data_IF_469535088469
#
_entry.id   IF_469535088469
#
_cell.length_a   1.000
_cell.length_b   1.000
_cell.length_c   1.000
_cell.angle_alpha   90.00
_cell.angle_beta   90.00
_cell.angle_gamma   90.00
#
_symmetry.space_group_name_H-M   'P 1'
#
loop_
_entity.id
_entity.type
_entity.pdbx_description
1 polymer ?
#
# COMPACT_ATOMS: atom_id res chain seq x y z
N UNK A 1 -27.41 16.16 14.47
CA UNK A 1 -26.59 15.55 15.50
C UNK A 1 -25.43 14.91 14.75
N UNK A 2 -26.22 14.20 13.51
CA UNK A 2 -24.81 13.86 12.29
C UNK A 2 -23.10 14.36 12.26
N UNK A 3 -23.37 15.46 12.07
CA UNK A 3 -22.91 16.63 11.63
C UNK A 3 -21.76 17.01 12.65
N UNK A 4 -21.74 16.77 14.29
CA UNK A 4 -21.01 17.04 15.22
C UNK A 4 -19.78 15.71 14.87
N UNK A 5 -20.55 14.54 15.17
CA UNK A 5 -19.67 13.67 15.18
C UNK A 5 -18.49 13.38 14.43
N UNK A 6 -19.31 13.96 12.58
CA UNK A 6 -18.03 14.03 11.85
C UNK A 6 -17.37 14.71 11.49
N UNK A 7 -17.46 15.88 12.39
CA UNK A 7 -16.48 16.92 12.81
C UNK A 7 -15.48 16.10 14.27
N UNK A 8 -15.76 15.28 15.16
CA UNK A 8 -15.13 14.90 15.72
C UNK A 8 -14.04 13.57 14.99
N UNK A 9 -14.89 13.33 14.33
CA UNK A 9 -14.13 12.31 13.52
C UNK A 9 -12.90 12.89 12.45
N UNK A 10 -12.91 13.71 12.16
CA UNK A 10 -11.90 14.66 11.40
C UNK A 10 -10.87 15.09 11.89
N UNK A 11 -11.52 14.86 13.19
CA UNK A 11 -9.73 15.42 14.44
C UNK A 11 -8.71 13.86 14.66
N UNK A 12 -9.70 13.29 14.51
CA UNK A 12 -9.27 11.52 15.19
C UNK A 12 -8.04 11.15 14.00
N UNK A 13 -6.81 10.74 14.57
CA UNK A 13 -6.34 10.02 13.49
C UNK A 13 -6.64 8.45 13.11
N UNK A 14 -5.92 7.95 12.35
CA UNK A 14 -6.74 6.73 11.60
C UNK A 14 -6.76 5.62 12.51
N UNK A 15 -5.68 5.32 13.63
CA UNK A 15 -5.65 4.15 14.43
C UNK A 15 -7.21 4.45 15.76
N UNK A 16 -7.19 5.65 15.86
CA UNK A 16 -8.48 6.21 16.40
C UNK A 16 -9.91 5.88 15.88
N UNK A 17 -9.84 6.51 14.84
CA UNK A 17 -10.55 6.28 13.78
C UNK A 17 -11.13 4.76 13.36
N UNK A 18 -10.14 3.79 13.43
CA UNK A 18 -10.36 2.28 13.78
C UNK A 18 -10.85 1.73 14.69
N UNK A 19 -10.91 2.06 16.20
CA UNK A 19 -11.25 2.08 17.54
C UNK A 19 -12.68 2.23 17.69
N UNK A 20 -12.97 3.46 16.97
CA UNK A 20 -13.85 4.35 17.08
C UNK A 20 -15.25 3.63 16.05
N UNK A 21 -14.47 3.31 14.71
CA UNK A 21 -15.43 1.72 14.09
C UNK A 21 -15.63 0.69 15.05
N UNK A 22 -15.64 0.30 16.00
CA UNK A 22 -15.97 -0.57 16.36
C UNK A 22 -16.84 -0.44 17.35
N UNK A 23 -17.29 0.56 17.93
CA UNK A 23 -18.21 0.55 19.18
C UNK A 23 -19.85 0.78 18.67
N UNK A 24 -20.12 1.31 17.71
CA UNK A 24 -21.18 0.57 17.08
C UNK A 24 -21.47 0.48 15.78
N UNK A 25 -22.63 -0.15 14.75
CA UNK A 25 -22.36 0.31 13.28
C UNK A 25 -23.11 1.70 12.70
N UNK A 26 -23.47 2.77 13.42
CA UNK A 26 -23.53 4.34 13.13
C UNK A 26 -22.21 4.46 13.25
N UNK A 27 -21.33 4.40 13.97
CA UNK A 27 -19.79 5.01 14.01
C UNK A 27 -18.72 4.47 13.40
N UNK A 28 -18.96 3.36 13.01
CA UNK A 28 -18.71 2.01 11.47
C UNK A 28 -18.89 3.01 10.32
N UNK A 29 -20.12 3.18 10.26
CA UNK A 29 -20.77 4.17 9.18
C UNK A 29 -20.19 5.46 8.50
N UNK A 30 -19.98 6.29 9.99
CA UNK A 30 -18.93 7.40 10.10
C UNK A 30 -17.86 7.41 9.59
N UNK A 31 -16.95 6.49 10.11
CA UNK A 31 -15.59 6.42 9.77
C UNK A 31 -15.63 6.03 8.68
N UNK A 32 -16.33 5.25 8.33
CA UNK A 32 -16.49 4.83 6.84
C UNK A 32 -16.64 5.96 5.52
N UNK A 33 -17.52 6.83 6.01
CA UNK A 33 -17.71 8.28 5.23
C UNK A 33 -16.19 9.29 5.33
N UNK A 34 -15.66 9.06 6.76
CA UNK A 34 -14.45 10.03 7.19
C UNK A 34 -13.39 9.06 6.35
N UNK A 35 -12.84 8.31 6.34
CA UNK A 35 -12.26 7.49 5.39
C UNK A 35 -12.02 7.60 4.30
N UNK A 36 -13.05 7.54 3.43
CA UNK A 36 -13.77 7.78 2.14
C UNK A 36 -13.01 9.01 1.88
N UNK A 37 -13.75 10.58 2.65
CA UNK A 37 -13.52 11.60 2.68
C UNK A 37 -11.91 12.24 2.59
N UNK A 38 -11.45 11.60 3.78
CA UNK A 38 -9.27 11.36 3.39
C UNK A 38 -8.68 10.78 2.22
N UNK A 39 -9.36 10.01 1.26
CA UNK A 39 -8.88 9.34 0.30
C UNK A 39 -9.19 10.62 -0.96
N UNK A 40 -10.32 10.39 -1.15
CA UNK A 40 -10.41 11.71 -2.01
C UNK A 40 -9.98 13.19 -2.39
N UNK A 41 -9.44 13.75 -0.76
CA UNK A 41 -8.79 14.92 -0.81
C UNK A 41 -7.11 14.56 -0.85
N UNK A 42 -6.68 13.56 -0.48
CA UNK A 42 -5.32 13.02 -1.07
C UNK A 42 -5.50 13.01 -2.63
N UNK A 43 -6.12 12.52 -3.08
CA UNK A 43 -6.42 11.98 -4.73
C UNK A 43 -6.67 13.01 -5.59
N UNK A 44 -7.04 14.44 -4.71
CA UNK A 44 -7.33 15.44 -5.69
C UNK A 44 -6.64 16.22 -6.55
N UNK A 45 -5.32 15.93 -6.12
CA UNK A 45 -3.95 16.57 -6.69
C UNK A 45 -3.49 15.60 -7.63
N UNK A 46 -4.08 14.65 -8.00
CA UNK A 46 -3.66 13.29 -9.12
C UNK A 46 -5.10 13.32 -10.01
N UNK A 47 -5.98 13.31 -9.53
CA UNK A 47 -7.41 12.95 -9.92
C UNK A 47 -8.46 14.28 -10.42
N UNK A 48 -8.54 14.69 -11.15
CA UNK A 48 -9.98 15.75 -10.94
C UNK A 48 -10.96 15.74 -10.43
N UNK A 49 -11.58 15.99 -9.18
CA UNK A 49 -12.71 16.00 -8.71
C UNK A 49 -14.08 15.56 -9.49
N UNK A 50 -14.23 16.16 -10.63
CA UNK A 50 -14.95 15.80 -11.67
C UNK A 50 -15.32 14.29 -12.12
N UNK A 51 -14.11 14.22 -12.20
CA UNK A 51 -13.88 12.30 -12.57
C UNK A 51 -13.33 11.50 -11.51
N UNK A 52 -13.82 11.60 -10.18
CA UNK A 52 -12.77 10.76 -9.38
C UNK A 52 -13.67 9.56 -8.66
N UNK A 53 -15.35 9.75 -9.69
CA UNK A 53 -15.80 8.54 -9.31
C UNK A 53 -15.62 7.90 -10.41
N UNK A 54 -15.28 7.99 -11.66
CA UNK A 54 -14.85 7.32 -13.02
C UNK A 54 -13.75 6.55 -12.54
N UNK A 55 -12.59 7.68 -11.68
CA UNK A 55 -11.03 6.73 -11.39
C UNK A 55 -11.72 5.53 -10.48
N UNK A 56 -12.51 5.14 -9.28
CA UNK A 56 -12.84 4.54 -8.11
C UNK A 56 -13.26 3.50 -9.43
N UNK A 57 -14.54 3.56 -10.12
CA UNK A 57 -15.33 2.95 -10.90
C UNK A 57 -13.51 1.83 -12.29
N UNK A 58 -12.95 2.63 -12.65
CA UNK A 58 -11.83 2.05 -13.31
C UNK A 58 -10.99 1.33 -12.58
N UNK A 59 -10.54 1.37 -11.01
CA UNK A 59 -9.97 0.40 -10.14
C UNK A 59 -10.77 -0.77 -9.76
N UNK A 60 -12.42 -0.53 -9.73
CA UNK A 60 -13.17 -1.64 -9.05
C UNK A 60 -13.55 -2.67 -10.71
N UNK A 61 -13.31 -2.14 -11.62
CA UNK A 61 -13.45 -2.79 -12.86
C UNK A 61 -12.34 -3.37 -13.55
N UNK A 62 -11.05 -3.01 -13.18
CA UNK A 62 -9.31 -3.55 -13.54
C UNK A 62 -9.41 -4.27 -12.20
N UNK A 63 -9.70 -4.11 -11.08
CA UNK A 63 -8.71 -4.90 -9.62
C UNK A 63 -7.61 -4.34 -9.47
N UNK A 64 -7.73 -2.94 -9.78
CA UNK A 64 -6.77 -2.46 -9.80
C UNK A 64 -6.62 -1.63 -8.25
N UNK A 65 -5.44 -1.37 -7.72
CA UNK A 65 -5.08 -0.36 -6.57
C UNK A 65 -4.00 0.40 -6.35
N UNK A 66 -4.69 1.97 -5.48
CA UNK A 66 -3.73 2.45 -5.49
C UNK A 66 -2.69 2.68 -4.20
N UNK A 67 -1.31 2.36 -4.07
CA UNK A 67 -0.74 2.09 -3.29
C UNK A 67 0.20 3.35 -2.93
N UNK A 68 1.36 2.73 -2.10
CA UNK A 68 2.64 4.06 -1.90
C UNK A 68 2.41 5.13 -1.01
N UNK A 69 3.17 5.89 -1.16
CA UNK A 69 3.10 6.94 -0.76
C UNK A 69 1.62 7.81 -0.68
N UNK A 70 0.79 7.73 -1.20
CA UNK A 70 -0.57 7.99 -1.20
C UNK A 70 -1.24 6.81 -0.29
N UNK A 71 -1.34 6.17 -0.23
CA UNK A 71 -1.73 4.90 0.62
C UNK A 71 -1.21 5.49 2.22
N UNK A 72 -0.23 5.47 2.03
CA UNK A 72 0.47 6.26 3.32
C UNK A 72 0.32 7.67 4.18
N UNK A 73 -0.39 8.24 2.95
CA UNK A 73 -0.61 9.99 3.44
C UNK A 73 -1.95 9.75 4.28
N UNK A 74 -3.13 9.17 3.69
CA UNK A 74 -4.31 8.63 4.05
C UNK A 74 -3.97 7.97 5.68
N UNK A 75 -3.24 7.13 5.54
CA UNK A 75 -3.40 6.56 7.13
C UNK A 75 -2.34 7.05 8.11
N UNK A 76 -2.00 8.32 7.83
CA UNK A 76 -1.23 8.90 8.61
C UNK A 76 -2.20 10.36 8.70
N UNK A 77 -3.16 10.41 8.39
CA UNK A 77 -3.65 11.68 8.64
C UNK A 77 -4.15 11.67 10.34
N UNK A 78 -4.35 12.98 10.63
CA UNK A 78 -3.91 13.61 12.01
C UNK A 78 -3.11 13.25 13.34
N UNK A 79 -2.04 13.12 12.38
CA UNK A 79 -0.74 12.51 13.09
C UNK A 79 0.12 13.75 12.30
N UNK A 80 1.52 13.84 13.17
CA UNK A 80 2.54 14.43 13.01
C UNK A 80 2.95 14.68 11.35
N UNK A 81 3.05 12.94 11.05
CA UNK A 81 3.27 12.59 9.86
C UNK A 81 2.45 13.12 8.74
N UNK A 82 1.47 14.27 8.70
CA UNK A 82 0.90 14.29 8.04
C UNK A 82 1.37 14.99 6.47
N UNK A 83 0.14 14.54 5.26
CA UNK A 83 1.12 14.59 4.25
C UNK A 83 1.09 16.18 3.90
N UNK A 84 0.88 17.13 4.27
CA UNK A 84 0.68 18.69 4.01
C UNK A 84 1.77 18.59 4.49
N UNK A 85 2.74 18.05 5.10
CA UNK A 85 4.05 18.60 5.87
C UNK A 85 5.14 18.18 5.12
N UNK A 86 4.93 17.24 4.30
CA UNK A 86 5.89 16.30 3.13
C UNK A 86 6.24 17.89 2.21
N UNK A 87 7.96 17.88 2.24
CA UNK A 87 8.40 18.92 1.63
C UNK A 87 8.22 18.33 -0.29
N UNK A 88 7.99 17.34 -0.24
CA UNK A 88 7.80 17.22 -1.76
C UNK A 88 7.22 16.53 -1.71
N UNK A 89 5.91 16.78 -1.92
CA UNK A 89 4.72 15.80 -2.73
C UNK A 89 5.03 14.56 -3.66
N UNK A 90 4.47 13.29 -3.36
CA UNK A 90 4.94 12.34 -4.21
C UNK A 90 4.79 12.19 -5.40
N UNK A 91 4.76 11.18 -6.19
CA UNK A 91 4.22 10.49 -7.09
C UNK A 91 3.03 9.75 -6.60
N UNK A 92 1.87 9.45 -7.84
CA UNK A 92 0.60 8.43 -7.57
C UNK A 92 0.94 7.30 -8.65
N UNK A 93 0.88 6.48 -6.98
CA UNK A 93 1.62 4.77 -7.54
C UNK A 93 -0.07 3.95 -7.55
N UNK A 94 -0.02 3.43 -8.78
CA UNK A 94 -1.42 2.68 -9.43
C UNK A 94 -0.59 1.39 -9.93
N UNK A 95 -0.99 0.31 -8.99
CA UNK A 95 -0.71 -1.41 -9.63
C UNK A 95 -2.06 -2.06 -10.03
N UNK A 96 -1.62 -1.99 -10.70
CA UNK A 96 -2.32 -2.61 -11.96
C UNK A 96 -2.33 -4.41 -12.01
N UNK A 97 -3.51 -5.30 -12.91
CA UNK A 97 -3.16 -6.69 -13.27
C UNK A 97 -2.36 -6.58 -14.53
N UNK A 98 -1.89 -7.77 -14.96
CA UNK A 98 -1.23 -7.86 -16.43
C UNK A 98 -2.50 -7.80 -17.05
N UNK A 99 -2.00 -6.35 -18.55
CA UNK A 99 -2.87 -6.17 -19.26
C UNK A 99 -3.70 -5.06 -18.92
N UNK A 100 -3.82 -4.66 -17.99
CA UNK A 100 -4.65 -3.76 -17.60
C UNK A 100 -3.91 -2.04 -17.28
N UNK A 101 -2.62 -1.90 -17.62
CA UNK A 101 -1.89 -0.69 -18.15
C UNK A 101 -2.79 0.15 -19.60
N UNK A 102 -3.28 -0.49 -20.02
CA UNK A 102 -3.76 0.64 -21.26
C UNK A 102 -5.22 1.43 -20.86
N UNK A 103 -6.09 1.28 -20.20
CA UNK A 103 -7.16 1.66 -19.93
C UNK A 103 -6.78 2.75 -18.43
N UNK A 104 -6.06 2.60 -17.92
CA UNK A 104 -5.34 3.67 -16.74
C UNK A 104 -4.70 4.93 -17.66
N UNK A 105 -3.66 4.90 -18.72
CA UNK A 105 -3.25 5.65 -19.74
C UNK A 105 -4.15 5.79 -20.88
N UNK A 106 -5.21 5.26 -21.10
CA UNK A 106 -6.12 5.79 -21.65
C UNK A 106 -7.05 7.10 -20.80
N UNK A 107 -7.48 6.94 -19.31
CA UNK A 107 -8.19 7.26 -18.37
C UNK A 107 -7.65 8.70 -17.95
N UNK A 108 -6.08 8.52 -17.99
CA UNK A 108 -5.26 10.13 -17.77
C UNK A 108 -4.91 11.12 -18.79
N UNK A 109 -4.73 10.25 -19.57
CA UNK A 109 -4.37 10.81 -21.27
C UNK A 109 -5.66 11.60 -21.79
N UNK A 110 -6.77 11.19 -21.68
CA UNK A 110 -7.71 11.45 -22.11
C UNK A 110 -8.63 12.63 -20.97
N UNK A 111 -8.73 12.16 -20.07
CA UNK A 111 -9.98 12.79 -18.92
C UNK A 111 -8.62 13.65 -18.11
N UNK A 112 -7.90 13.42 -17.76
CA UNK A 112 -7.16 14.02 -16.99
C UNK A 112 -6.17 14.76 -17.12
N UNK A 113 -5.75 15.47 -18.64
CA UNK A 113 -4.79 16.10 -19.01
C UNK A 113 -3.45 15.59 -18.66
N UNK A 114 -3.08 14.23 -18.99
CA UNK A 114 -1.75 13.65 -19.02
C UNK A 114 -1.16 13.45 -19.75
N UNK A 115 0.66 13.31 -20.09
CA UNK A 115 0.63 13.15 -21.16
C UNK A 115 1.80 11.74 -20.69
N UNK A 116 2.16 10.66 -21.59
CA UNK A 116 3.32 9.99 -21.21
C UNK A 116 4.34 10.71 -20.78
N UNK A 117 5.43 10.08 -20.02
CA UNK A 117 6.71 10.74 -20.17
C UNK A 117 7.72 10.37 -20.90
N UNK A 118 8.10 11.31 -21.91
CA UNK A 118 9.33 11.07 -22.85
C UNK A 118 10.53 10.75 -21.99
N UNK A 119 10.90 11.20 -20.88
CA UNK A 119 12.09 10.26 -20.32
C UNK A 119 11.93 8.83 -19.67
N UNK A 120 11.88 7.98 -20.55
CA UNK A 120 12.23 6.61 -20.30
C UNK A 120 13.40 6.30 -19.44
N UNK A 121 13.10 6.44 -17.88
CA UNK A 121 14.00 6.20 -17.01
C UNK A 121 13.87 4.52 -17.73
N UNK A 122 15.05 4.53 -18.48
CA UNK A 122 15.66 2.76 -18.59
C UNK A 122 16.37 2.66 -17.26
N UNK A 123 15.66 2.70 -15.99
CA UNK A 123 15.54 2.55 -14.73
C UNK A 123 15.47 0.98 -14.49
N UNK A 124 16.38 0.43 -14.75
CA UNK A 124 16.65 -1.32 -15.35
C UNK A 124 15.87 -1.84 -13.71
N UNK A 125 14.68 -2.06 -14.02
CA UNK A 125 14.01 -2.92 -12.60
C UNK A 125 14.71 -4.24 -12.54
N UNK A 126 15.88 -4.69 -13.67
CA UNK A 126 17.24 -5.62 -12.34
C UNK A 126 16.85 -5.71 -11.33
N UNK A 127 16.78 -4.43 -10.04
CA UNK A 127 16.09 -4.19 -8.85
C UNK A 127 15.36 -4.84 -8.30
N UNK A 128 14.32 -5.44 -8.79
CA UNK A 128 12.86 -5.68 -8.04
C UNK A 128 12.78 -7.21 -8.43
N UNK A 129 13.21 -8.01 -7.66
CA UNK A 129 12.81 -9.37 -8.09
C UNK A 129 11.98 -9.88 -8.39
N UNK A 130 11.47 -10.31 -9.23
CA UNK A 130 9.77 -10.71 -10.02
C UNK A 130 8.60 -10.29 -9.10
N UNK A 131 8.04 -9.65 -10.08
CA UNK A 131 6.93 -8.76 -9.64
C UNK A 131 6.29 -8.32 -10.47
N UNK A 132 7.01 -6.96 -10.96
CA UNK A 132 6.30 -6.00 -11.66
C UNK A 132 6.90 -6.36 -13.44
N UNK A 133 6.27 -6.07 -14.43
CA UNK A 133 5.91 -6.43 -15.84
C UNK A 133 6.63 -5.08 -16.47
N UNK A 134 5.69 -4.13 -16.07
CA UNK A 134 6.12 -2.75 -16.77
C UNK A 134 5.61 -1.36 -15.53
N UNK A 135 6.32 -0.58 -15.64
CA UNK A 135 6.24 0.73 -15.37
C UNK A 135 6.03 1.76 -16.70
N UNK A 136 4.78 2.13 -16.48
CA UNK A 136 4.49 3.48 -17.10
C UNK A 136 4.44 4.34 -16.50
N UNK A 137 4.74 5.48 -16.80
CA UNK A 137 5.31 7.40 -15.83
C UNK A 137 4.15 8.11 -17.20
N UNK A 138 3.33 8.84 -16.62
CA UNK A 138 2.31 9.75 -16.77
C UNK A 138 2.68 11.52 -16.21
N UNK A 139 2.60 12.05 -16.70
CA UNK A 139 3.32 13.46 -16.30
C UNK A 139 2.38 14.42 -16.58
N UNK A 140 1.71 15.10 -15.67
CA UNK A 140 0.75 16.29 -15.97
C UNK A 140 1.12 16.99 -16.74
N UNK A 141 0.63 17.24 -17.90
CA UNK A 141 0.46 18.79 -18.56
C UNK A 141 0.42 19.77 -17.81
N UNK A 142 1.42 20.77 -18.78
CA UNK A 142 0.95 22.67 -17.99
C UNK A 142 -0.19 23.52 -17.67
N UNK A 143 -0.98 22.59 -18.47
CA UNK A 143 -2.41 22.97 -19.11
C UNK A 143 -2.94 22.96 -17.50
N UNK A 144 -2.48 21.91 -16.54
CA UNK A 144 -3.52 21.25 -15.76
C UNK A 144 -2.73 21.75 -14.55
N UNK A 145 -1.56 21.32 -14.17
CA UNK A 145 -1.38 22.06 -12.84
C UNK A 145 0.24 22.96 -13.36
N UNK A 146 0.11 24.24 -13.50
CA UNK A 146 1.02 24.92 -13.53
C UNK A 146 2.25 25.22 -13.17
N UNK A 147 2.52 25.05 -12.08
CA UNK A 147 3.25 25.20 -11.01
C UNK A 147 4.49 24.05 -10.67
N UNK A 148 3.63 22.89 -10.60
CA UNK A 148 4.74 22.22 -10.46
C UNK A 148 4.54 20.62 -10.82
N UNK A 149 4.83 20.12 -12.09
CA UNK A 149 4.45 18.56 -12.49
C UNK A 149 4.46 17.59 -11.47
N UNK A 150 2.81 17.02 -11.64
CA UNK A 150 2.50 15.56 -10.82
C UNK A 150 2.73 14.07 -11.75
N UNK A 151 3.70 13.11 -11.07
CA UNK A 151 3.66 12.28 -11.99
C UNK A 151 2.55 11.07 -11.54
N UNK A 152 2.25 10.21 -12.22
CA UNK A 152 1.17 8.69 -11.89
C UNK A 152 2.56 7.67 -12.38
N UNK A 153 2.75 6.94 -11.54
CA UNK A 153 3.27 5.48 -12.01
C UNK A 153 2.33 4.76 -12.03
N UNK A 154 2.01 3.96 -13.34
CA UNK A 154 1.20 2.89 -13.37
C UNK A 154 2.15 1.60 -13.25
N UNK A 155 2.01 0.87 -12.46
CA UNK A 155 3.08 -0.54 -12.24
C UNK A 155 1.55 -1.41 -12.34
N UNK A 156 2.45 -2.24 -13.75
CA UNK A 156 1.71 -3.25 -14.05
C UNK A 156 2.52 -5.00 -13.36
N UNK A 157 1.83 -5.36 -12.58
CA UNK A 157 1.92 -6.97 -12.29
C UNK A 157 2.18 -8.33 -13.60
N UNK A 158 3.16 -8.80 -12.90
CA UNK A 158 3.78 -10.02 -13.81
C UNK A 158 2.66 -10.79 -13.77
N UNK A 159 1.78 -10.54 -12.89
CA UNK A 159 0.25 -11.59 -13.39
C UNK A 159 -0.88 -11.00 -13.15
N UNK A 160 -2.02 -11.85 -12.19
CA UNK A 160 -3.30 -11.23 -13.18
C UNK A 160 -4.05 -10.36 -11.34
N UNK A 161 -2.69 -10.48 -10.46
CA UNK A 161 -2.90 -9.77 -9.24
C UNK A 161 -2.04 -8.93 -9.04
N UNK A 162 -3.31 -7.11 -9.09
CA UNK A 162 -2.38 -5.80 -9.17
C UNK A 162 -1.40 -5.85 -7.76
N UNK A 163 -1.51 -7.07 -6.74
CA UNK A 163 -0.88 -6.45 -5.28
C UNK A 163 0.17 -7.58 -6.01
N UNK A 164 0.32 -8.46 -6.54
CA UNK A 164 1.57 -8.76 -6.69
C UNK A 164 3.16 -8.39 -6.78
N UNK A 165 3.47 -6.83 -7.16
CA UNK A 165 4.19 -6.62 -6.77
C UNK A 165 4.35 -6.33 -5.53
N UNK A 166 3.72 -6.09 -4.49
CA UNK A 166 3.71 -4.87 -3.69
C UNK A 166 4.73 -5.77 -2.29
N UNK A 167 4.79 -7.50 -2.48
CA UNK A 167 5.40 -8.01 -1.68
C UNK A 167 7.16 -7.87 -1.77
N UNK A 168 7.61 -7.53 -2.79
CA UNK A 168 8.50 -7.32 -3.45
C UNK A 168 9.15 -5.79 -3.02
N UNK A 169 8.44 -4.84 -2.92
CA UNK A 169 9.05 -3.42 -2.12
C UNK A 169 10.15 -3.69 -0.72
N UNK A 170 10.75 -2.87 -1.15
CA UNK A 170 11.87 -2.95 -0.10
C UNK A 170 11.39 -2.71 1.48
N UNK A 171 10.11 -2.14 1.60
CA UNK A 171 9.65 -1.97 3.03
C UNK A 171 8.13 -1.81 3.37
N UNK A 172 8.25 -2.04 4.48
CA UNK A 172 6.58 -2.08 5.20
C UNK A 172 5.66 -1.05 4.71
N UNK A 173 6.70 0.25 5.01
CA UNK A 173 5.91 1.48 4.35
C UNK A 173 4.97 1.63 3.36
N UNK A 174 5.33 0.91 2.06
CA UNK A 174 4.27 0.88 0.85
C UNK A 174 3.83 -0.21 0.67
N UNK A 175 3.33 -1.15 1.24
CA UNK A 175 2.62 -2.09 1.61
C UNK A 175 1.51 -2.00 1.96
N UNK A 176 1.26 -0.74 2.19
CA UNK A 176 -0.89 -0.02 2.28
C UNK A 176 -0.90 0.43 1.11
N UNK A 177 -2.38 -0.10 0.52
CA UNK A 177 -3.13 0.32 -0.60
C UNK A 177 -4.69 0.53 -0.06
N UNK A 178 -5.08 0.81 -1.61
CA UNK A 178 -6.34 2.01 -1.47
C UNK A 178 -6.70 1.30 -2.52
N UNK A 179 -8.31 0.16 -2.32
CA UNK A 179 -9.07 -0.17 -3.59
C UNK A 179 -10.24 0.63 -3.90
N UNK A 180 -11.30 0.65 -4.89
CA UNK A 180 -11.98 1.74 -5.36
C UNK A 180 -12.95 1.37 -3.79
N UNK A 181 -13.36 0.30 -2.73
CA UNK A 181 -14.11 0.29 -1.87
C UNK A 181 -13.46 0.07 -0.09
N UNK A 182 -11.91 0.31 -0.43
CA UNK A 182 -11.30 -0.36 1.34
C UNK A 182 -10.07 0.87 1.20
N UNK A 183 -9.35 0.95 2.32
CA UNK A 183 -8.22 1.33 2.42
C UNK A 183 -7.69 0.45 3.83
N UNK A 184 -6.39 -0.30 3.26
CA UNK A 184 -6.01 -1.46 3.68
C UNK A 184 -4.80 -1.17 4.04
N UNK A 185 -4.10 -1.68 5.34
CA UNK A 185 -2.91 -1.57 5.67
C UNK A 185 -1.99 -3.21 6.06
N UNK A 186 -1.20 -3.39 5.24
CA UNK A 186 -0.76 -4.59 5.26
C UNK A 186 -0.01 -4.30 6.78
N UNK A 187 0.74 -3.70 7.55
CA UNK A 187 1.00 -3.26 8.89
C UNK A 187 0.79 -2.48 9.52
N UNK A 188 -0.57 -2.83 10.10
CA UNK A 188 -1.05 -1.27 10.90
C UNK A 188 -0.33 -1.19 11.95
N UNK A 189 0.05 -1.96 13.09
CA UNK A 189 0.42 -1.46 14.01
C UNK A 189 1.92 -1.13 13.48
N UNK A 190 2.91 -1.51 12.32
CA UNK A 190 4.22 -0.55 12.87
C UNK A 190 3.79 1.29 11.25
N UNK A 191 2.58 0.69 10.85
CA UNK A 191 1.93 2.09 10.18
C UNK A 191 1.70 3.13 11.05
N UNK A 192 0.93 2.66 11.97
CA UNK A 192 0.58 3.47 13.08
C UNK A 192 1.39 4.12 14.02
N UNK A 193 2.83 3.40 14.47
CA UNK A 193 3.87 3.57 15.20
C UNK A 193 4.87 4.41 14.29
N UNK A 194 4.45 4.57 13.41
CA UNK A 194 5.36 5.60 12.03
C UNK A 194 6.71 4.34 12.25
N UNK A 195 6.75 3.24 12.30
CA UNK A 195 7.77 2.43 12.07
C UNK A 195 7.70 1.75 10.09
N UNK A 196 9.22 2.00 10.05
CA UNK A 196 9.17 1.15 8.89
C UNK A 196 9.74 0.09 8.79
N UNK A 197 9.67 -1.26 8.39
CA UNK A 197 10.73 -2.11 8.43
C UNK A 197 11.26 -2.50 7.01
N UNK A 198 12.55 -2.94 6.52
CA UNK A 198 13.24 -3.19 5.44
C UNK A 198 12.61 -4.09 5.38
N UNK A 199 12.51 -4.89 4.06
CA UNK A 199 12.78 -6.14 3.88
C UNK A 199 13.76 -6.69 3.67
N UNK A 200 14.44 -7.93 4.65
CA UNK A 200 15.75 -8.44 4.74
C UNK A 200 16.43 -9.17 2.80
N UNK A 201 15.93 -9.13 1.42
CA UNK A 201 16.37 -9.25 0.58
C UNK A 201 17.08 -7.97 0.18
N UNK A 202 16.72 -6.65 0.53
CA UNK A 202 16.52 -5.26 0.24
C UNK A 202 17.59 -4.77 0.97
N UNK A 203 17.92 -5.79 1.81
CA UNK A 203 19.37 -5.13 2.87
C UNK A 203 20.51 -5.79 1.68
N UNK A 204 20.37 -7.00 1.53
CA UNK A 204 21.26 -7.20 0.62
C UNK A 204 21.29 -6.73 -1.28
N UNK A 205 20.37 -6.31 -1.28
CA UNK A 205 19.83 -5.38 -3.02
C UNK A 205 20.45 -4.20 -2.40
N UNK A 206 20.68 -3.02 -3.58
CA UNK A 206 21.01 -1.13 -2.92
C UNK A 206 19.98 -1.05 -3.05
N UNK A 207 18.69 -0.90 -1.88
CA UNK A 207 17.83 0.30 -1.72
C UNK A 207 18.45 1.68 -1.55
N UNK A 208 18.37 2.68 -2.67
CA UNK A 208 18.65 3.77 -2.68
C UNK A 208 18.77 4.12 -1.43
N UNK A 209 20.09 5.12 -1.25
CA UNK A 209 19.86 6.08 0.33
C UNK A 209 18.72 6.98 0.18
N UNK A 210 18.15 7.28 -1.05
CA UNK A 210 17.49 8.15 -0.90
C UNK A 210 15.86 7.89 -0.73
N UNK A 211 15.99 6.69 -0.98
CA UNK A 211 14.21 6.24 -0.22
C UNK A 211 14.19 5.93 1.24
N UNK A 212 15.24 5.83 1.75
CA UNK A 212 15.29 6.04 3.31
C UNK A 212 14.47 7.12 3.76
N UNK A 213 15.45 8.49 3.50
CA UNK A 213 15.51 9.70 3.97
C UNK A 213 13.99 10.02 3.03
N UNK A 214 13.70 9.40 2.18
CA UNK A 214 12.35 10.05 1.67
C UNK A 214 11.23 9.36 2.63
N UNK A 215 11.33 8.14 3.30
CA UNK A 215 10.39 8.22 4.44
C UNK A 215 10.96 8.67 5.66
N UNK A 216 11.83 8.86 6.18
CA UNK A 216 12.21 9.44 7.75
C UNK A 216 12.11 10.80 7.48
N UNK A 217 12.35 11.64 6.27
CA UNK A 217 11.53 12.80 6.28
C UNK A 217 9.54 13.10 6.03
N UNK A 218 9.20 12.02 5.82
CA UNK A 218 7.40 11.42 6.40
C UNK A 218 7.35 11.20 7.33
N UNK A 219 8.53 11.40 8.84
CA UNK A 219 8.19 11.07 10.03
C UNK A 219 7.98 9.53 10.23
N UNK A 220 8.48 8.18 9.64
CA UNK A 220 9.12 7.17 9.94
C UNK A 220 10.73 6.82 10.48
N UNK A 221 10.29 6.54 11.34
CA UNK A 221 11.49 5.79 11.60
C UNK A 221 12.13 4.31 11.48
N UNK A 222 12.96 4.18 11.24
CA UNK A 222 13.46 2.92 10.71
C UNK A 222 13.30 1.81 11.97
N UNK A 223 12.87 0.73 11.93
CA UNK A 223 12.56 -0.61 12.94
C UNK A 223 13.50 -1.55 13.65
N UNK A 224 13.77 -1.26 14.69
CA UNK A 224 15.18 -2.38 15.10
C UNK A 224 15.08 -3.62 14.58
N UNK A 225 16.04 -4.34 14.96
CA UNK A 225 16.29 -5.79 14.74
C UNK A 225 15.26 -6.63 15.47
N UNK A 226 14.67 -6.26 16.65
CA UNK A 226 14.08 -7.17 17.05
C UNK A 226 12.08 -7.10 16.46
N UNK A 227 12.03 -6.02 15.92
CA UNK A 227 10.65 -5.68 15.45
C UNK A 227 10.82 -6.25 14.05
N UNK A 228 11.86 -6.50 13.24
CA UNK A 228 11.81 -7.30 11.93
C UNK A 228 11.59 -8.49 12.01
N UNK A 229 11.28 -9.51 13.24
CA UNK A 229 11.08 -10.77 13.12
C UNK A 229 9.83 -10.86 12.77
N UNK A 230 8.52 -9.88 13.17
CA UNK A 230 7.06 -9.92 13.03
C UNK A 230 6.97 -9.87 11.44
N UNK A 231 7.69 -8.97 10.69
CA UNK A 231 7.18 -8.48 9.37
C UNK A 231 7.58 -9.57 8.66
N UNK A 232 9.11 -10.73 8.83
CA UNK A 232 8.89 -12.05 8.36
C UNK A 232 7.92 -12.68 8.55
N UNK A 233 7.41 -13.19 9.69
CA UNK A 233 6.28 -13.65 9.97
C UNK A 233 4.98 -13.32 8.92
N UNK A 234 4.75 -11.98 9.16
CA UNK A 234 3.52 -11.74 8.52
C UNK A 234 3.41 -11.82 7.09
N UNK A 235 4.88 -10.78 6.27
CA UNK A 235 4.53 -11.93 5.14
C UNK A 235 4.42 -13.17 4.61
N UNK A 236 5.01 -13.81 5.43
CA UNK A 236 4.74 -15.76 5.43
C UNK A 236 3.55 -16.29 5.19
N UNK A 237 2.90 -15.32 5.81
CA UNK A 237 1.04 -15.17 6.39
C UNK A 237 0.60 -15.20 4.87
N UNK A 238 0.59 -13.59 4.71
CA UNK A 238 0.29 -13.37 3.45
C UNK A 238 0.17 -13.84 2.10
N UNK A 239 1.68 -14.38 1.89
CA UNK A 239 1.30 -14.99 0.55
C UNK A 239 0.80 -16.10 0.66
N UNK A 240 -0.20 -17.07 1.50
CA UNK A 240 -0.73 -18.27 1.75
C UNK A 240 -1.67 -17.48 1.63
N UNK A 241 -2.50 -16.69 2.32
CA UNK A 241 -3.72 -16.21 2.21
C UNK A 241 -4.34 -15.50 0.78
N UNK A 242 -3.62 -14.36 0.38
CA UNK A 242 -4.04 -13.46 -1.26
C UNK A 242 -4.06 -14.69 -2.19
N UNK A 243 -3.41 -15.83 -2.07
CA UNK A 243 -3.32 -16.66 -3.36
C UNK A 243 -4.47 -16.98 -3.37
N UNK A 244 -5.05 -17.80 -2.18
CA UNK A 244 -6.29 -18.37 -2.14
C UNK A 244 -7.72 -17.59 -2.29
N UNK A 245 -7.94 -15.72 -1.99
CA UNK A 245 -9.17 -15.22 -1.83
C UNK A 245 -9.04 -14.63 -3.36
N UNK A 246 -8.46 -14.22 -3.92
CA UNK A 246 -8.19 -13.63 -5.37
C UNK A 246 -8.18 -14.86 -6.68
N UNK A 247 -7.56 -15.83 -6.59
CA UNK A 247 -7.32 -16.70 -7.63
C UNK A 247 -8.59 -17.69 -7.91
N UNK A 248 -9.49 -17.43 -8.61
CA UNK A 248 -10.74 -18.37 -9.32
C UNK A 248 -9.99 -19.79 -9.31
N UNK A 249 -10.14 -20.98 -9.44
CA UNK A 249 -9.86 -22.57 -9.44
C UNK A 249 -9.58 -22.37 -11.36
N UNK A 250 -8.04 -22.44 -11.13
CA UNK A 250 -7.84 -23.66 -12.17
C UNK A 250 -6.28 -23.95 -12.00
N UNK A 251 -5.73 -22.97 -11.98
CA UNK A 251 -4.09 -23.54 -11.78
C UNK A 251 -3.29 -23.25 -10.77
N UNK A 252 -2.97 -23.93 -9.83
CA UNK A 252 -2.50 -23.89 -8.34
C UNK A 252 -1.23 -24.62 -8.32
N UNK A 253 -0.11 -24.49 -8.83
CA UNK A 253 0.87 -25.21 -8.73
C UNK A 253 2.38 -24.17 -8.54
N UNK A 254 1.82 -22.80 -8.69
CA UNK A 254 3.55 -22.04 -8.46
C UNK A 254 3.48 -21.94 -6.99
N UNK A 255 2.83 -21.56 -5.54
CA UNK A 255 2.26 -21.57 -4.55
C UNK A 255 2.78 -22.23 -3.81
N UNK A 256 2.86 -23.56 -3.56
CA UNK A 256 3.11 -24.66 -2.97
C UNK A 256 4.45 -25.40 -3.03
N UNK A 257 5.48 -25.05 -3.45
CA UNK A 257 6.83 -25.05 -4.00
C UNK A 257 7.42 -23.65 -2.97
N UNK A 258 6.90 -22.39 -3.07
CA UNK A 258 7.74 -21.15 -2.24
C UNK A 258 7.33 -21.22 -0.67
N UNK A 259 6.55 -22.10 -0.25
CA UNK A 259 5.90 -22.15 1.31
C UNK A 259 7.04 -23.00 1.72
N UNK A 260 6.96 -24.67 0.93
CA UNK A 260 7.49 -25.55 1.74
C UNK A 260 9.26 -25.54 1.83
N UNK A 261 10.05 -24.74 0.33
CA UNK A 261 11.22 -24.93 0.20
C UNK A 261 12.09 -24.15 0.89
N UNK A 262 11.56 -22.83 1.48
CA UNK A 262 12.43 -21.83 2.06
C UNK A 262 12.03 -21.43 3.29
N UNK A 263 11.05 -21.68 3.74
CA UNK A 263 9.98 -20.87 5.31
C UNK A 263 11.32 -21.62 6.37
N UNK A 264 10.89 -23.26 5.90
CA UNK A 264 11.18 -24.39 7.11
C UNK A 264 12.23 -24.73 7.39
N UNK A 265 13.35 -24.43 5.95
CA UNK A 265 14.87 -24.96 6.53
C UNK A 265 15.70 -23.94 6.60
N UNK A 266 15.35 -22.64 6.56
CA UNK A 266 17.07 -22.06 6.93
C UNK A 266 16.31 -21.31 8.18
N UNK A 267 15.01 -21.08 8.75
CA UNK A 267 14.75 -20.21 10.20
C UNK A 267 15.20 -21.43 11.37
N UNK A 268 15.02 -22.52 11.12
CA UNK A 268 15.41 -23.44 12.59
C UNK A 268 16.52 -23.58 12.79
N UNK A 269 17.32 -24.24 11.71
CA UNK A 269 18.92 -24.22 11.55
C UNK A 269 19.99 -23.51 11.97
N UNK A 270 19.92 -21.92 11.99
CA UNK A 270 20.19 -21.22 12.20
C UNK A 270 20.37 -20.17 13.49
N UNK A 271 19.04 -19.95 13.90
CA UNK A 271 18.95 -19.29 15.01
C UNK A 271 18.70 -20.25 16.28
N UNK A 272 19.43 -21.16 16.64
CA UNK A 272 19.11 -22.01 18.21
C UNK A 272 18.63 -20.72 19.28
N UNK A 273 17.92 -19.93 19.34
CA UNK A 273 17.76 -19.00 20.60
C UNK A 273 16.06 -19.22 20.83
N UNK A 274 15.91 -19.73 22.10
CA UNK A 274 15.02 -19.69 22.75
C UNK A 274 13.58 -18.48 22.98
N UNK A 275 13.90 -17.49 22.52
CA UNK A 275 13.14 -16.16 22.36
C UNK A 275 12.01 -16.26 20.90
N UNK A 276 12.86 -17.16 19.81
CA UNK A 276 11.82 -17.34 18.15
C UNK A 276 10.20 -18.25 18.52
N UNK A 277 10.74 -19.19 19.56
CA UNK A 277 9.72 -19.90 20.17
C UNK A 277 9.11 -19.49 20.60
N UNK A 278 8.81 -18.91 22.00
CA UNK A 278 8.16 -18.21 22.62
C UNK A 278 7.54 -17.07 21.79
N UNK A 279 7.53 -16.73 20.52
CA UNK A 279 6.62 -15.29 19.91
C UNK A 279 6.43 -16.09 19.01
N UNK A 280 6.59 -17.00 18.72
CA UNK A 280 5.49 -18.23 17.61
C UNK A 280 4.56 -18.64 18.69
N UNK A 281 4.83 -19.29 20.27
CA UNK A 281 3.76 -19.76 20.47
C UNK A 281 2.91 -18.26 21.24
N UNK A 282 3.08 -17.40 21.32
CA UNK A 282 2.41 -16.11 21.69
C UNK A 282 1.50 -15.62 21.09
N UNK A 283 2.42 -15.62 19.33
CA UNK A 283 1.20 -14.96 18.52
C UNK A 283 -0.13 -15.96 18.44
N UNK A 284 -0.07 -17.30 18.49
CA UNK A 284 -0.78 -18.57 18.11
C UNK A 284 -1.98 -18.09 19.90
N UNK A 285 -1.64 -17.41 20.51
CA UNK A 285 -2.67 -17.54 21.78
C UNK A 285 -2.98 -15.93 22.28
N UNK A 286 -3.81 -15.05 21.48
CA UNK A 286 -4.98 -14.53 21.86
C UNK A 286 -4.70 -12.82 20.80
N UNK A 287 -3.51 -12.88 19.84
CA UNK A 287 -4.24 -11.95 18.62
C UNK A 287 -4.72 -11.83 17.74
N UNK A 288 -6.24 -11.64 17.48
CA UNK A 288 -7.02 -11.89 16.24
C UNK A 288 -6.01 -11.02 14.99
N UNK A 289 -5.67 -11.81 14.24
CA UNK A 289 -4.82 -11.14 13.34
C UNK A 289 -6.10 -10.85 12.53
N UNK A 290 -6.47 -9.63 12.17
CA UNK A 290 -7.49 -8.91 10.78
C UNK A 290 -6.81 -7.86 10.29
N UNK A 291 -6.33 -8.17 9.07
CA UNK A 291 -7.10 -7.58 7.82
C UNK A 291 -7.58 -6.39 8.06
N UNK A 292 -6.86 -5.25 8.49
CA UNK A 292 -8.53 -4.22 8.37
C UNK A 292 -8.57 -3.88 7.39
N UNK A 293 -9.82 -4.78 6.63
CA UNK A 293 -10.59 -4.68 5.47
C UNK A 293 -11.35 -3.65 5.82
N UNK A 294 -12.03 -2.64 5.32
CA UNK A 294 -12.73 -1.58 5.36
C UNK A 294 -13.66 -1.40 4.13
N UNK A 295 -14.54 -2.69 3.97
CA UNK A 295 -15.78 -2.27 2.81
C UNK A 295 -16.49 -1.31 3.04
N UNK A 296 -16.38 0.36 2.46
CA UNK A 296 -17.62 0.82 1.76
C UNK A 296 -18.81 0.22 1.11
N UNK A 297 -19.90 -0.35 1.82
CA UNK A 297 -21.05 -0.87 1.59
C UNK A 297 -22.04 0.73 1.21
#
# INVERSE_FOLDING_TARGET
MTDVVLYILQELDTAALVCTARLSQSTRSATSIELRRRVRVVLRRYVPTAILDDFFALLQSTSSVVSGSLAFAVLSWGTDAHFAKWKKPGDLDIYVPMGATPAFTHFFTTFAQYAPSLDVKKGSHKYYPSGIRTVTTLVSTPERIPLAPVTIDIVESSNSCAMYPLQYFWGTAVNNYITSTSVISAYPRATFDRVYHRHPWALRAWAPRGVIDKYHDRGLRLGTATERLYVLATMAILLDTDARLLCDRKDYTFTRNFAKDYLVMDFASRVGHPAVARICSSACIGSSWRVVEWKYT
#
